data_IF_152127975295
#
_entry.id   IF_152127975295
#
_cell.length_a   1.000
_cell.length_b   1.000
_cell.length_c   1.000
_cell.angle_alpha   90.00
_cell.angle_beta   90.00
_cell.angle_gamma   90.00
#
_symmetry.space_group_name_H-M   'P 1'
#
loop_
_entity.id
_entity.type
_entity.pdbx_description
1 polymer ?
#
# COMPACT_ATOMS: atom_id res chain seq x y z
N UNK A 1 -5.73 -29.05 17.89
CA UNK A 1 -5.07 -28.20 17.55
C UNK A 1 -3.22 -28.68 17.09
N UNK A 2 -2.93 -28.69 16.03
CA UNK A 2 -1.95 -29.26 16.00
C UNK A 2 -1.06 -27.83 15.37
N UNK A 3 0.49 -27.34 15.83
CA UNK A 3 1.20 -26.80 15.71
C UNK A 3 2.54 -27.45 15.34
N UNK A 4 3.21 -27.51 14.37
CA UNK A 4 3.90 -28.27 13.83
C UNK A 4 4.30 -27.96 11.97
N UNK A 5 5.22 -28.35 11.72
CA UNK A 5 5.53 -27.99 9.74
C UNK A 5 5.41 -29.34 9.29
N UNK A 6 4.68 -29.66 7.76
CA UNK A 6 4.05 -30.41 7.16
C UNK A 6 5.58 -30.89 6.24
N UNK A 7 5.79 -32.56 6.77
CA UNK A 7 7.05 -32.84 6.04
C UNK A 7 5.77 -33.42 4.90
N UNK A 8 5.08 -34.13 4.66
CA UNK A 8 3.99 -34.44 3.39
C UNK A 8 2.68 -34.95 3.54
N UNK A 9 2.33 -34.50 2.22
CA UNK A 9 0.87 -35.33 2.25
C UNK A 9 0.97 -36.89 1.93
N UNK A 10 0.25 -37.45 2.92
CA UNK A 10 0.16 -39.33 2.43
C UNK A 10 -0.81 -39.90 1.79
N UNK A 11 -1.63 -40.75 1.94
CA UNK A 11 -2.89 -41.34 1.42
C UNK A 11 -3.93 -41.41 2.47
N UNK A 12 -3.24 -41.04 3.45
CA UNK A 12 -4.52 -40.94 4.92
C UNK A 12 -4.68 -39.78 5.66
N UNK A 13 -3.63 -38.91 4.78
CA UNK A 13 -3.68 -37.05 5.84
C UNK A 13 -2.10 -36.64 5.71
N UNK A 14 -2.02 -36.21 6.60
CA UNK A 14 -0.56 -35.27 6.39
C UNK A 14 0.54 -35.90 8.08
N UNK A 15 1.49 -36.69 7.11
CA UNK A 15 2.76 -36.51 8.33
C UNK A 15 3.50 -35.07 8.20
N UNK A 16 3.33 -34.83 10.06
CA UNK A 16 3.96 -33.49 10.23
C UNK A 16 5.73 -33.73 10.77
N UNK A 17 7.23 -33.06 10.32
CA UNK A 17 7.85 -33.15 10.66
C UNK A 17 8.36 -34.15 12.12
N UNK A 18 7.61 -34.13 13.67
CA UNK A 18 7.49 -34.90 14.68
C UNK A 18 7.36 -35.91 13.89
N UNK A 19 6.57 -36.33 13.11
CA UNK A 19 6.54 -37.73 12.55
C UNK A 19 4.99 -38.31 13.26
N UNK A 20 4.12 -37.13 13.64
CA UNK A 20 2.84 -37.39 14.01
C UNK A 20 1.42 -37.14 12.70
N UNK A 21 1.39 -38.34 12.45
CA UNK A 21 -0.17 -38.65 11.39
C UNK A 21 -1.24 -38.12 11.87
N UNK A 22 -1.54 -36.76 10.57
CA UNK A 22 -3.04 -35.87 11.21
C UNK A 22 -3.74 -36.92 9.78
N UNK A 23 -4.82 -37.88 10.65
CA UNK A 23 -5.85 -38.85 9.23
C UNK A 23 -6.62 -37.35 9.55
N UNK A 24 -6.92 -37.65 7.65
CA UNK A 24 -8.28 -36.63 7.34
C UNK A 24 -8.60 -37.51 6.11
N UNK A 25 -9.61 -37.26 5.39
CA UNK A 25 -10.66 -37.56 4.48
C UNK A 25 -10.40 -36.54 3.91
N UNK A 26 -10.49 -35.03 4.04
CA UNK A 26 -10.69 -34.06 3.69
C UNK A 26 -9.38 -33.31 3.56
N UNK A 27 -8.42 -32.31 2.67
CA UNK A 27 -7.59 -31.55 3.44
C UNK A 27 -7.62 -30.49 2.52
N UNK A 28 -8.22 -29.21 3.65
CA UNK A 28 -8.42 -27.90 2.79
C UNK A 28 -7.08 -26.82 3.12
N UNK A 29 -6.23 -26.81 1.93
CA UNK A 29 -4.77 -25.36 2.22
C UNK A 29 -5.54 -24.26 2.52
N UNK A 30 -5.04 -23.77 3.21
CA UNK A 30 -5.40 -22.14 3.60
C UNK A 30 -4.10 -21.16 3.91
N UNK A 31 -3.07 -21.47 3.14
CA UNK A 31 -1.23 -21.40 3.78
C UNK A 31 -1.11 -19.82 3.77
N UNK A 32 -2.35 -19.01 3.01
CA UNK A 32 -1.76 -17.09 2.73
C UNK A 32 -1.80 -17.39 1.35
N UNK A 33 -1.00 -16.03 0.65
CA UNK A 33 -0.92 -15.40 -0.57
C UNK A 33 0.46 -14.52 0.01
N UNK A 34 1.26 -14.36 -1.64
CA UNK A 34 2.23 -13.31 -1.51
C UNK A 34 1.04 -11.98 -2.49
N UNK A 35 2.21 -11.25 -1.64
CA UNK A 35 1.43 -9.77 -1.96
C UNK A 35 2.25 -9.38 -3.36
N UNK A 36 1.08 -8.95 -4.17
CA UNK A 36 1.57 -8.57 -5.63
C UNK A 36 1.33 -7.18 -5.33
N UNK A 37 2.26 -6.07 -5.59
CA UNK A 37 2.30 -4.68 -5.13
C UNK A 37 1.79 -4.36 -7.23
N UNK A 38 0.36 -3.41 -6.83
CA UNK A 38 -0.40 -2.84 -8.13
C UNK A 38 -0.42 -4.21 -8.99
N UNK A 39 -0.86 -5.92 -9.03
CA UNK A 39 -0.62 -6.55 -9.31
C UNK A 39 -0.23 -7.06 -10.39
N UNK A 40 1.63 -6.80 -9.99
CA UNK A 40 2.62 -7.24 -10.97
C UNK A 40 2.61 -6.30 -12.30
N UNK A 41 2.05 -5.35 -12.38
CA UNK A 41 1.89 -4.84 -13.43
C UNK A 41 3.48 -4.23 -13.91
N UNK A 42 3.89 -4.09 -15.13
CA UNK A 42 5.22 -2.89 -15.43
C UNK A 42 5.32 -2.22 -15.51
N UNK A 43 5.75 -0.46 -14.86
CA UNK A 43 4.89 0.63 -15.06
C UNK A 43 6.45 1.44 -15.72
N UNK A 44 6.42 1.98 -16.83
CA UNK A 44 7.37 2.86 -17.44
C UNK A 44 6.88 4.41 -17.44
N UNK A 45 7.74 5.21 -16.96
CA UNK A 45 7.86 6.92 -17.15
C UNK A 45 8.83 7.26 -18.09
N UNK A 46 8.47 8.17 -18.75
CA UNK A 46 9.11 8.44 -19.47
C UNK A 46 10.85 7.80 -20.18
N UNK A 47 10.26 6.17 -20.29
CA UNK A 47 11.04 5.50 -20.89
C UNK A 47 12.31 4.52 -19.57
N UNK A 48 11.41 4.91 -18.78
CA UNK A 48 12.73 4.65 -17.37
C UNK A 48 11.75 3.67 -16.60
N UNK A 49 12.19 2.13 -16.12
CA UNK A 49 10.90 1.49 -14.98
C UNK A 49 11.07 1.93 -14.26
N UNK A 50 10.20 2.20 -13.63
CA UNK A 50 9.16 2.55 -12.33
C UNK A 50 8.75 1.48 -11.09
N UNK A 51 10.40 1.32 -10.17
CA UNK A 51 10.26 0.61 -8.62
C UNK A 51 9.05 1.39 -7.50
N UNK A 52 8.19 0.75 -7.31
CA UNK A 52 7.35 1.21 -6.44
C UNK A 52 7.73 1.01 -5.16
N UNK A 53 8.84 0.28 -4.85
CA UNK A 53 9.87 0.59 -3.36
C UNK A 53 10.61 1.76 -3.17
N UNK A 54 10.75 2.05 -4.05
CA UNK A 54 11.91 3.49 -4.38
C UNK A 54 11.21 4.76 -4.40
N UNK A 55 9.58 5.22 -4.55
CA UNK A 55 8.78 5.88 -4.20
C UNK A 55 8.47 6.36 -2.64
N UNK A 56 7.84 7.09 -2.52
CA UNK A 56 7.01 7.94 -1.31
C UNK A 56 5.41 7.93 -1.53
N UNK A 57 5.02 7.86 -0.90
CA UNK A 57 3.82 7.88 -0.99
C UNK A 57 3.09 9.40 -0.70
N UNK A 58 2.08 10.10 -1.12
CA UNK A 58 1.47 11.08 -0.83
C UNK A 58 0.23 10.93 -0.53
N UNK A 59 -0.38 10.97 0.93
CA UNK A 59 -1.33 10.77 1.57
C UNK A 59 -1.72 9.08 1.81
N UNK A 60 -0.81 8.42 1.09
CA UNK A 60 -1.30 6.87 0.47
C UNK A 60 -1.97 6.67 -0.35
N UNK A 61 -2.04 7.94 -1.14
CA UNK A 61 -2.92 7.68 -2.13
C UNK A 61 -2.19 8.04 -3.72
N UNK A 62 -1.28 8.66 -3.90
CA UNK A 62 -0.45 8.74 -4.92
C UNK A 62 1.04 8.44 -4.66
N UNK A 63 1.81 9.11 -5.69
CA UNK A 63 3.60 8.66 -5.54
C UNK A 63 4.30 9.77 -5.99
N UNK A 64 5.10 10.36 -5.39
CA UNK A 64 6.21 11.25 -5.65
C UNK A 64 7.14 10.51 -6.88
N UNK A 65 7.16 11.70 -8.09
CA UNK A 65 7.38 11.04 -9.03
C UNK A 65 6.63 10.96 -10.29
N UNK A 66 5.72 10.08 -9.61
CA UNK A 66 4.64 9.29 -10.63
C UNK A 66 3.58 10.57 -11.13
N UNK A 67 3.13 10.81 -12.60
CA UNK A 67 2.24 11.76 -12.86
C UNK A 67 0.72 11.01 -12.59
N UNK A 68 -0.38 11.65 -12.67
CA UNK A 68 -1.86 11.55 -13.06
C UNK A 68 -2.17 10.28 -12.26
N UNK A 69 -1.54 9.26 -11.58
CA UNK A 69 -1.92 8.28 -11.00
C UNK A 69 -2.22 8.26 -9.46
N UNK A 70 -3.47 7.38 -9.13
CA UNK A 70 -3.78 7.00 -7.60
C UNK A 70 -4.44 5.63 -7.40
N UNK A 71 -3.77 5.81 -6.32
CA UNK A 71 -4.02 4.13 -6.04
C UNK A 71 -4.76 4.49 -4.87
N UNK A 72 -5.67 2.76 -4.18
CA UNK A 72 -6.20 2.62 -3.19
C UNK A 72 -5.40 1.30 -2.77
N UNK A 73 -4.99 1.91 -1.38
CA UNK A 73 -4.83 0.37 -0.34
C UNK A 73 -5.93 0.83 0.81
N UNK A 74 -6.34 -0.42 1.17
CA UNK A 74 -7.34 -0.10 2.38
C UNK A 74 -6.17 -0.58 3.47
N UNK A 75 -7.81 -0.29 4.94
CA UNK A 75 -7.43 -0.86 5.94
C UNK A 75 -6.50 -1.88 6.58
N UNK A 76 -5.81 -2.06 7.54
CA UNK A 76 -5.51 -3.36 7.57
C UNK A 76 -6.87 -4.53 8.54
N UNK A 77 -7.39 -3.24 8.78
CA UNK A 77 -7.95 -3.76 10.33
C UNK A 77 -9.68 -3.27 10.21
N UNK A 78 -9.67 -2.26 9.11
CA UNK A 78 -10.84 -2.46 8.67
C UNK A 78 -11.15 -2.06 7.08
N UNK A 79 -12.83 -2.17 6.68
CA UNK A 79 -13.07 -2.31 5.55
C UNK A 79 -12.69 -1.97 4.18
N UNK A 80 -11.97 -1.94 3.16
CA UNK A 80 -11.21 -1.49 2.00
C UNK A 80 -12.03 -0.58 1.76
N UNK A 81 -13.19 -0.84 1.63
CA UNK A 81 -14.20 0.26 0.86
C UNK A 81 -14.52 1.44 1.43
N UNK A 82 -14.15 1.64 2.86
CA UNK A 82 -13.95 3.04 3.62
C UNK A 82 -12.93 4.00 2.77
N UNK A 83 -11.87 3.34 2.86
CA UNK A 83 -10.82 4.39 1.88
C UNK A 83 -11.06 4.23 0.27
N UNK A 84 -12.00 3.79 -0.27
CA UNK A 84 -12.15 3.47 -1.82
C UNK A 84 -12.83 5.17 -1.63
N UNK A 85 -13.88 5.30 -0.77
CA UNK A 85 -15.18 6.45 -0.76
C UNK A 85 -14.14 7.84 -0.84
N UNK A 86 -13.02 7.93 0.60
CA UNK A 86 -12.43 8.48 0.91
C UNK A 86 -11.53 9.45 -0.13
N UNK A 87 -10.68 8.24 -0.87
CA UNK A 87 -9.70 8.52 -1.70
C UNK A 87 -10.66 9.13 -2.93
N UNK A 88 -11.78 8.63 -3.70
CA UNK A 88 -12.58 8.52 -4.74
C UNK A 88 -12.77 10.06 -4.59
N UNK A 89 -13.29 10.74 -3.19
CA UNK A 89 -13.79 12.23 -3.28
C UNK A 89 -12.12 13.09 -2.98
N UNK A 90 -11.12 13.02 -2.65
CA UNK A 90 -10.01 13.59 -2.77
C UNK A 90 -9.71 13.86 -4.43
N UNK A 91 -9.48 12.59 -5.17
CA UNK A 91 -9.23 12.87 -6.57
C UNK A 91 -10.26 13.21 -7.52
N UNK A 92 -11.31 13.44 -7.32
CA UNK A 92 -12.91 14.33 -7.40
C UNK A 92 -12.44 15.44 -7.05
N UNK A 93 -12.41 15.90 -5.99
CA UNK A 93 -11.63 17.83 -5.94
C UNK A 93 -9.99 18.05 -6.65
N UNK A 94 -9.43 16.49 -6.50
CA UNK A 94 -8.35 17.12 -7.19
C UNK A 94 -8.46 17.60 -8.56
N UNK A 95 -9.38 16.35 -9.71
CA UNK A 95 -9.46 16.84 -10.91
C UNK A 95 -10.21 18.38 -10.83
N UNK A 96 -11.11 18.34 -9.87
CA UNK A 96 -12.05 19.91 -10.48
C UNK A 96 -11.11 21.04 -9.83
N UNK A 97 -10.21 20.85 -9.01
CA UNK A 97 -8.81 21.65 -9.43
C UNK A 97 -8.49 22.05 -10.18
N UNK A 98 -8.00 20.72 -10.64
CA UNK A 98 -7.32 20.80 -12.45
C UNK A 98 -7.76 21.37 -13.09
N UNK A 99 -9.27 21.12 -13.86
CA UNK A 99 -10.17 21.85 -14.72
C UNK A 99 -10.12 22.75 -14.36
N UNK A 100 -10.63 23.79 -12.74
CA UNK A 100 -11.08 24.90 -12.61
C UNK A 100 -9.24 25.83 -13.25
N UNK A 101 -8.25 25.08 -13.47
CA UNK A 101 -7.02 26.20 -13.60
C UNK A 101 -6.43 25.64 -15.07
N UNK A 102 -7.05 24.76 -15.83
CA UNK A 102 -6.93 24.57 -17.36
C UNK A 102 -5.29 23.35 -17.40
N UNK A 103 -5.41 22.50 -16.07
CA UNK A 103 -4.36 22.18 -15.96
C UNK A 103 -4.43 20.25 -16.43
N UNK A 104 -3.73 19.63 -16.85
CA UNK A 104 -3.80 18.52 -17.21
C UNK A 104 -2.99 17.51 -16.75
N UNK A 105 -1.86 17.94 -15.97
CA UNK A 105 -1.32 16.67 -15.27
C UNK A 105 -0.65 17.32 -14.10
N UNK A 106 -0.48 16.63 -13.11
CA UNK A 106 -0.25 16.26 -11.24
C UNK A 106 0.36 15.26 -11.18
N UNK A 107 1.79 15.90 -10.21
CA UNK A 107 2.53 14.96 -9.62
C UNK A 107 3.43 15.40 -8.35
N UNK A 108 3.07 14.65 -7.23
CA UNK A 108 3.56 14.36 -6.04
C UNK A 108 4.78 14.91 -6.14
N UNK A 109 5.53 15.82 -5.53
CA UNK A 109 6.90 16.10 -5.44
C UNK A 109 7.50 16.68 -4.06
N UNK A 110 8.69 15.87 -3.63
CA UNK A 110 8.99 16.43 -2.04
C UNK A 110 9.39 17.68 -2.07
N UNK A 111 8.69 18.50 -1.06
CA UNK A 111 9.32 20.08 -1.05
C UNK A 111 11.22 20.08 -0.70
N UNK A 112 11.73 20.86 -0.61
CA UNK A 112 12.88 21.43 -0.56
C UNK A 112 12.84 20.79 1.49
N UNK A 113 12.19 20.99 2.36
CA UNK A 113 12.24 21.18 3.72
C UNK A 113 11.88 19.25 3.84
N UNK A 114 11.44 18.82 2.62
CA UNK A 114 10.64 17.14 2.90
C UNK A 114 11.90 16.51 2.23
N UNK A 115 13.23 16.66 1.32
CA UNK A 115 14.14 15.92 1.07
C UNK A 115 15.19 15.16 1.94
N UNK A 116 15.20 15.32 3.01
CA UNK A 116 15.63 14.92 4.07
C UNK A 116 14.88 14.17 5.08
N UNK A 117 13.70 14.25 5.14
CA UNK A 117 12.63 13.68 5.94
C UNK A 117 12.90 12.27 5.91
N UNK A 118 12.72 11.52 7.69
CA UNK A 118 13.14 10.24 7.50
C UNK A 118 12.02 9.58 6.50
N UNK A 119 12.44 8.04 6.21
CA UNK A 119 11.77 7.54 5.42
C UNK A 119 11.84 5.96 6.41
N UNK A 120 10.06 6.02 6.64
CA UNK A 120 10.20 4.15 7.16
C UNK A 120 9.28 3.02 6.10
N UNK A 121 9.35 2.15 6.46
CA UNK A 121 8.31 1.10 5.33
C UNK A 121 6.97 1.46 5.80
N UNK A 122 6.12 1.42 4.61
CA UNK A 122 4.78 1.46 4.23
C UNK A 122 3.74 0.96 5.27
N UNK A 123 3.99 -0.43 5.73
CA UNK A 123 3.86 -1.12 7.08
C UNK A 123 4.90 -0.91 7.72
N UNK A 124 4.45 -0.74 9.21
CA UNK A 124 5.29 -0.85 10.36
C UNK A 124 5.02 -2.53 10.98
N UNK A 125 6.28 -3.16 11.01
CA UNK A 125 6.06 -4.39 11.20
C UNK A 125 6.18 -4.64 12.50
N UNK A 126 5.88 -3.83 13.90
CA UNK A 126 5.17 -3.74 14.94
C UNK A 126 4.11 -3.71 14.81
N UNK A 127 3.15 -3.19 14.56
CA UNK A 127 1.67 -3.25 14.25
C UNK A 127 0.85 -4.25 13.69
N UNK A 128 1.89 -4.10 12.37
CA UNK A 128 0.51 -5.45 11.50
C UNK A 128 1.89 -6.58 10.96
N UNK A 129 1.95 -7.63 11.43
CA UNK A 129 2.85 -8.30 10.91
C UNK A 129 2.49 -9.66 10.47
N UNK A 130 1.42 -9.89 9.39
CA UNK A 130 1.62 -11.12 8.87
C UNK A 130 2.59 -11.92 7.63
N UNK A 131 2.50 -13.04 7.82
CA UNK A 131 3.89 -13.28 6.86
C UNK A 131 3.65 -13.03 5.76
N UNK A 132 2.87 -12.69 5.36
CA UNK A 132 2.62 -12.17 3.33
C UNK A 132 3.29 -10.92 3.33
N UNK A 133 3.05 -9.67 4.71
CA UNK A 133 3.55 -8.69 4.24
C UNK A 133 5.20 -8.42 4.43
N UNK A 134 5.45 -9.88 6.03
CA UNK A 134 6.82 -9.76 6.20
C UNK A 134 7.95 -10.35 5.21
N UNK A 135 7.25 -11.11 3.71
CA UNK A 135 7.74 -11.65 2.84
C UNK A 135 8.12 -10.42 1.86
N UNK A 136 6.95 -9.78 1.57
CA UNK A 136 6.98 -8.88 0.68
C UNK A 136 7.17 -7.69 0.74
N UNK A 137 7.30 -6.93 1.72
CA UNK A 137 7.21 -5.48 2.43
C UNK A 137 7.98 -4.99 2.13
N UNK A 138 9.04 -5.16 1.34
CA UNK A 138 10.25 -4.81 1.03
C UNK A 138 10.03 -4.09 -0.80
N UNK A 139 8.49 -4.55 -1.01
CA UNK A 139 8.42 -4.05 -2.63
C UNK A 139 7.57 -2.99 -2.41
N UNK A 140 6.81 -3.00 -1.34
CA UNK A 140 5.98 -1.76 -0.87
C UNK A 140 6.50 -1.06 -0.89
N UNK A 141 6.05 0.50 -1.32
CA UNK A 141 6.64 2.11 -1.24
C UNK A 141 7.10 2.71 0.16
N UNK A 142 7.83 3.29 0.38
CA UNK A 142 8.20 3.91 1.55
C UNK A 142 6.96 5.15 2.31
N UNK A 143 7.09 5.70 3.30
CA UNK A 143 6.15 6.57 3.68
C UNK A 143 7.17 7.66 4.58
N UNK A 144 6.95 9.01 4.51
CA UNK A 144 7.84 9.77 5.14
C UNK A 144 6.91 9.78 6.75
N UNK A 145 7.66 10.54 7.56
CA UNK A 145 7.12 11.33 8.94
C UNK A 145 5.99 12.67 8.97
N UNK A 146 6.13 13.12 8.12
CA UNK A 146 5.01 14.42 7.92
C UNK A 146 3.56 13.99 7.34
N UNK A 147 2.30 14.67 7.91
CA UNK A 147 1.59 14.08 7.47
C UNK A 147 1.04 13.80 5.98
N UNK A 148 1.73 14.95 5.36
CA UNK A 148 1.27 14.87 3.84
C UNK A 148 2.26 13.11 3.07
N UNK A 149 3.09 13.29 3.36
CA UNK A 149 4.29 11.68 3.53
C UNK A 149 3.60 10.34 3.84
N UNK A 150 2.77 10.54 4.80
CA UNK A 150 2.32 9.30 5.65
C UNK A 150 0.90 8.64 5.16
N UNK A 151 0.89 7.48 5.38
CA UNK A 151 -0.85 6.70 5.42
C UNK A 151 -0.94 6.51 6.79
N UNK A 152 -2.10 6.92 7.68
CA UNK A 152 -2.28 6.59 8.84
C UNK A 152 -2.84 5.34 8.81
N UNK A 153 -3.57 4.60 8.54
CA UNK A 153 -3.96 3.30 8.94
C UNK A 153 -5.32 3.29 9.35
N UNK A 154 -5.80 4.56 9.51
CA UNK A 154 -7.07 4.65 10.51
C UNK A 154 -8.02 5.36 9.52
N UNK A 155 -9.18 5.22 9.90
CA UNK A 155 -10.24 5.84 9.21
C UNK A 155 -10.53 6.97 9.41
N UNK A 156 -10.81 7.18 10.55
CA UNK A 156 -10.75 8.61 11.18
C UNK A 156 -9.86 9.86 10.89
N UNK A 157 -9.30 9.41 11.19
CA UNK A 157 -8.06 10.56 10.73
C UNK A 157 -7.44 10.74 9.27
N UNK A 158 -7.85 9.47 8.50
CA UNK A 158 -7.55 9.91 6.95
C UNK A 158 -9.24 10.81 7.01
N UNK A 159 -10.23 10.31 6.97
CA UNK A 159 -11.58 11.23 6.50
C UNK A 159 -11.32 12.40 6.71
N UNK A 160 -10.65 12.94 8.06
CA UNK A 160 -10.06 14.38 8.23
C UNK A 160 -8.79 14.91 7.43
N UNK A 161 -7.90 13.99 7.71
CA UNK A 161 -6.57 14.66 6.73
C UNK A 161 -7.07 14.70 5.04
N UNK A 162 -7.74 13.74 4.05
CA UNK A 162 -7.88 13.80 2.63
C UNK A 162 -8.98 14.69 2.63
N UNK A 163 -9.88 14.86 3.46
CA UNK A 163 -10.72 16.42 3.15
C UNK A 163 -10.06 17.64 3.23
N UNK A 164 -8.99 17.88 4.27
CA UNK A 164 -8.36 19.23 4.54
C UNK A 164 -7.45 19.27 3.66
N UNK A 165 -6.94 17.94 2.78
CA UNK A 165 -5.84 18.66 1.78
C UNK A 165 -5.32 19.47 0.99
N UNK A 166 -4.35 20.36 1.35
CA UNK A 166 -4.86 21.93 1.13
C UNK A 166 -4.10 21.45 -0.64
N UNK A 167 -4.49 21.45 -1.67
CA UNK A 167 -4.02 20.95 -3.47
C UNK A 167 -2.70 22.44 -3.82
N UNK A 168 -2.39 23.36 -2.80
CA UNK A 168 -1.30 23.89 -3.35
C UNK A 168 -0.85 24.85 -2.49
N UNK A 169 -0.11 23.63 -1.40
CA UNK A 169 1.11 23.49 -0.27
C UNK A 169 2.16 23.27 -1.04
N UNK A 170 2.43 23.14 -1.95
CA UNK A 170 3.73 23.13 -2.97
C UNK A 170 3.89 21.63 -2.69
N UNK A 171 3.00 20.48 -2.40
CA UNK A 171 3.27 19.43 -2.38
C UNK A 171 3.08 18.48 -4.02
N UNK A 172 2.09 19.06 -4.32
CA UNK A 172 1.21 18.79 -5.88
C UNK A 172 1.88 19.63 -6.82
N UNK A 173 2.79 19.32 -7.82
CA UNK A 173 3.30 19.98 -8.79
C UNK A 173 2.33 19.87 -10.14
N UNK A 174 1.96 20.89 -10.93
CA UNK A 174 0.69 21.04 -11.98
C UNK A 174 1.68 21.65 -12.93
N UNK A 175 1.27 20.77 -14.22
CA UNK A 175 1.37 21.43 -15.40
C UNK A 175 -0.13 21.20 -16.66
#
# INVERSE_FOLDING_TARGET
MVTDEIERFTTSGILTKSGKLLEADIVVTATGFNLNVLGDIDFVIDGEPLNFSDTVTYRGTMFVGVPNMAWVFGYFRSSWTLRVDLVGDFVCRLLNHMKGKGLSRVVPSLRPEDAEMPLSPWVDPENFNPGYIMRSGHLLPKQGNKPEWRHSHDYEVDKETLAAADLSDGTLVYG
#
